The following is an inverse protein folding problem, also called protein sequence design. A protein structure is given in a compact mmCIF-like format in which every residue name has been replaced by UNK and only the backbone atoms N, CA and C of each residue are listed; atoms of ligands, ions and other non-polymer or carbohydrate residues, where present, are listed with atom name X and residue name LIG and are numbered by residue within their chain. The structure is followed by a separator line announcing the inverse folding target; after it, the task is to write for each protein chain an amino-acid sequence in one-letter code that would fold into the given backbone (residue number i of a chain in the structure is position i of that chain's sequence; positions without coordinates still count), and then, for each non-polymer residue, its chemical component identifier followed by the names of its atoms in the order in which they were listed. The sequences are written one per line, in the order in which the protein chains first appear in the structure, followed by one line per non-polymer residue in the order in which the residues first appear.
data_IF_098945602433
#
_entry.id   IF_098945602433
#
_cell.length_a   1.000
_cell.length_b   1.000
_cell.length_c   1.000
_cell.angle_alpha   90.00
_cell.angle_beta   90.00
_cell.angle_gamma   90.00
#
_symmetry.space_group_name_H-M   'P 1'
#
loop_
_entity.id
_entity.type
_entity.pdbx_description
1 polymer ?
#
# COMPACT_ATOMS: atom_id res chain seq x y z
N UNK A 1 -6.08 -15.48 11.60
CA UNK A 1 -5.72 -15.15 12.54
C UNK A 1 -4.38 -14.35 11.90
N UNK A 2 -4.45 -13.02 12.02
CA UNK A 2 -3.38 -12.21 11.28
C UNK A 2 -2.10 -12.31 12.16
N UNK A 3 -0.91 -12.67 11.40
CA UNK A 3 0.06 -12.63 11.62
C UNK A 3 0.84 -11.17 12.27
N UNK A 4 1.22 -11.04 13.44
CA UNK A 4 2.37 -9.66 13.43
C UNK A 4 3.39 -9.49 12.97
N UNK A 5 3.16 -8.30 11.89
CA UNK A 5 4.77 -7.82 11.10
C UNK A 5 5.64 -8.24 11.92
N UNK A 6 6.74 -8.65 11.14
CA UNK A 6 8.12 -8.10 12.19
C UNK A 6 7.96 -6.95 11.78
N UNK A 7 8.20 -6.02 12.85
CA UNK A 7 9.33 -4.97 12.31
C UNK A 7 10.53 -4.67 12.41
N UNK A 8 10.86 -4.64 11.05
CA UNK A 8 12.15 -4.55 10.45
C UNK A 8 12.57 -2.92 10.85
N UNK A 9 13.45 -3.13 11.75
CA UNK A 9 13.61 -2.12 12.73
C UNK A 9 14.49 -0.41 11.92
N UNK A 10 13.77 0.26 11.51
CA UNK A 10 13.76 1.25 11.07
C UNK A 10 12.92 2.19 11.66
N UNK A 11 13.03 3.58 12.45
CA UNK A 11 12.09 3.96 12.61
C UNK A 11 11.31 4.90 11.41
N UNK A 12 10.32 4.40 10.81
CA UNK A 12 9.66 5.01 10.18
C UNK A 12 9.27 6.65 9.95
N UNK A 13 10.38 7.18 9.89
CA UNK A 13 10.33 8.39 9.19
C UNK A 13 9.08 8.91 8.88
N UNK A 14 7.56 9.52 9.22
CA UNK A 14 7.49 10.28 8.30
C UNK A 14 7.43 11.22 6.82
N UNK A 15 8.32 10.23 6.04
CA UNK A 15 8.82 10.77 4.63
C UNK A 15 7.52 11.23 3.83
N UNK A 16 6.83 12.47 4.15
CA UNK A 16 5.78 12.63 3.00
C UNK A 16 6.60 12.72 1.77
N UNK A 17 6.06 12.33 0.61
CA UNK A 17 6.32 12.29 -0.91
C UNK A 17 5.43 12.74 -2.09
N UNK A 18 5.91 13.08 -2.59
CA UNK A 18 4.72 13.78 -3.78
C UNK A 18 5.19 12.63 -5.17
N UNK A 19 3.96 12.53 -5.46
CA UNK A 19 3.66 11.63 -7.12
C UNK A 19 2.63 12.40 -7.68
N UNK A 20 3.41 11.88 -8.85
CA UNK A 20 2.32 12.11 -10.20
C UNK A 20 2.02 11.28 -10.51
N UNK A 21 1.00 11.22 -10.96
CA UNK A 21 0.29 9.76 -11.50
C UNK A 21 -1.04 10.55 -12.62
N UNK A 22 -1.97 9.35 -13.06
CA UNK A 22 -3.09 9.72 -14.36
C UNK A 22 -4.21 10.14 -13.61
N UNK A 23 -5.02 10.86 -13.82
CA UNK A 23 -6.37 11.06 -13.34
C UNK A 23 -7.14 9.81 -13.59
N UNK A 24 -7.59 8.96 -14.36
CA UNK A 24 -8.02 7.79 -14.34
C UNK A 24 -7.59 7.05 -12.87
N UNK A 25 -6.32 6.74 -12.50
CA UNK A 25 -5.55 6.13 -11.64
C UNK A 25 -6.12 6.59 -10.29
N UNK A 26 -5.80 7.82 -9.63
CA UNK A 26 -6.37 8.25 -9.09
C UNK A 26 -7.82 8.59 -8.30
N UNK A 27 -8.76 8.80 -9.73
CA UNK A 27 -10.19 8.08 -9.81
C UNK A 27 -10.41 7.13 -9.17
N UNK A 28 -9.38 6.11 -9.02
CA UNK A 28 -10.07 4.54 -9.13
C UNK A 28 -9.97 4.11 -7.74
N UNK A 29 -8.47 5.19 -7.48
CA UNK A 29 -8.22 4.81 -5.49
C UNK A 29 -9.32 5.52 -5.04
N UNK A 30 -9.83 6.55 -5.30
CA UNK A 30 -10.89 7.22 -4.67
C UNK A 30 -12.11 6.49 -4.44
N UNK A 31 -12.28 5.60 -5.93
CA UNK A 31 -13.71 5.32 -5.22
C UNK A 31 -13.23 3.84 -4.60
N UNK A 32 -12.18 3.06 -5.06
CA UNK A 32 -11.67 2.07 -4.21
C UNK A 32 -11.96 2.39 -3.01
N UNK A 33 -11.53 3.35 -2.43
CA UNK A 33 -11.40 4.08 -0.65
C UNK A 33 -12.36 4.52 -0.10
N UNK A 34 -13.97 4.64 -0.98
CA UNK A 34 -15.24 4.60 -0.70
C UNK A 34 -15.65 3.27 -0.45
N UNK A 35 -15.92 2.38 -0.71
CA UNK A 35 -16.39 1.17 -0.24
C UNK A 35 -15.27 0.58 0.79
N UNK A 36 -14.35 0.76 1.03
CA UNK A 36 -14.06 0.70 2.92
C UNK A 36 -14.63 1.15 3.75
N UNK A 37 -14.69 0.60 5.03
CA UNK A 37 -14.67 0.86 6.14
C UNK A 37 -13.76 0.71 7.02
N UNK A 38 -13.01 1.35 8.19
CA UNK A 38 -13.29 3.23 8.29
C UNK A 38 -12.88 3.99 6.77
N UNK A 39 -12.88 4.91 7.47
CA UNK A 39 -12.38 6.26 6.15
C UNK A 39 -11.38 6.44 6.46
N UNK A 40 -10.60 6.04 5.37
CA UNK A 40 -9.02 6.20 5.07
C UNK A 40 -8.26 7.27 4.46
N UNK A 41 -7.88 7.84 4.77
CA UNK A 41 -6.79 9.08 3.93
C UNK A 41 -6.20 8.53 2.75
N UNK A 42 -6.48 9.42 1.79
CA UNK A 42 -5.55 9.34 0.66
C UNK A 42 -4.60 8.39 0.48
N UNK A 43 -3.43 8.97 1.28
CA UNK A 43 -2.32 8.45 1.89
C UNK A 43 -2.41 7.49 2.37
N UNK A 44 -3.38 6.69 3.46
CA UNK A 44 -3.74 5.56 3.88
C UNK A 44 -3.87 4.21 2.54
N UNK A 45 -5.10 4.74 1.81
CA UNK A 45 -5.46 4.12 1.11
C UNK A 45 -4.17 4.16 -0.78
N UNK A 46 -3.36 4.90 -0.16
CA UNK A 46 -2.38 4.40 -1.27
C UNK A 46 -1.10 3.90 -0.44
N UNK A 47 -1.01 3.48 0.78
CA UNK A 47 -0.23 3.08 2.01
C UNK A 47 -0.90 1.23 1.42
N UNK A 48 -1.77 1.14 1.64
CA UNK A 48 -2.32 -0.56 1.47
C UNK A 48 -2.24 -1.07 0.25
N UNK A 49 -2.44 -0.05 -0.88
CA UNK A 49 -2.26 -0.27 -2.54
C UNK A 49 -1.03 -0.65 -2.98
N UNK A 50 -0.11 -0.44 -2.36
CA UNK A 50 1.51 -0.34 -2.49
C UNK A 50 2.09 -1.19 -1.80
N UNK A 51 1.53 -1.81 -0.45
CA UNK A 51 2.02 -3.02 0.29
C UNK A 51 1.16 -4.23 -0.41
N UNK A 52 0.19 -4.01 -0.65
CA UNK A 52 -0.72 -5.16 -1.15
C UNK A 52 0.18 -5.19 -3.23
N UNK A 53 0.60 -4.79 -3.21
CA UNK A 53 1.46 -5.07 -4.71
C UNK A 53 3.21 -5.40 -4.58
N UNK A 54 3.04 -4.73 -3.36
CA UNK A 54 5.00 -5.26 -3.07
C UNK A 54 4.59 -6.74 -2.70
N UNK A 55 3.75 -7.21 -1.77
CA UNK A 55 3.65 -8.64 -1.01
C UNK A 55 3.00 -9.45 -2.51
N UNK A 56 2.47 -9.11 -3.26
CA UNK A 56 1.85 -9.73 -4.71
C UNK A 56 3.16 -10.03 -5.46
N UNK A 57 4.02 -9.41 -5.56
CA UNK A 57 5.03 -9.12 -6.14
C UNK A 57 6.69 -10.25 -5.67
N UNK A 58 6.10 -10.17 -4.57
CA UNK A 58 6.96 -11.34 -3.80
C UNK A 58 6.59 -12.74 -3.49
N UNK A 59 5.47 -12.77 -3.93
CA UNK A 59 4.60 -13.98 -4.01
C UNK A 59 5.14 -14.72 -5.10
N UNK A 60 5.35 -13.90 -6.26
CA UNK A 60 5.32 -14.67 -7.66
C UNK A 60 7.11 -14.69 -7.79
N UNK A 61 8.13 -14.27 -7.05
CA UNK A 61 9.51 -14.25 -7.26
C UNK A 61 10.06 -15.93 -7.43
N UNK A 62 10.27 -16.46 -8.56
CA UNK A 62 10.68 -17.81 -8.63
C UNK A 62 11.92 -17.98 -7.17
N UNK A 63 11.65 -18.76 -6.71
CA UNK A 63 12.42 -19.39 -6.09
C UNK A 63 14.27 -19.39 -6.87
N UNK A 64 15.26 -18.94 -6.24
CA UNK A 64 16.53 -19.15 -6.41
C UNK A 64 16.85 -20.73 -6.06
N UNK A 65 17.21 -21.53 -7.01
CA UNK A 65 17.23 -23.11 -6.80
C UNK A 65 18.58 -22.93 -5.96
#
# INVERSE_FOLDING_TARGET
MARPRKDVGGKLMDVRKQIVCTEDWATRVERWRGVQMPVLTWSEAVRVLVDEALDARERTKPKPD
#
